data_IF_833813597312
#
_entry.id   IF_833813597312
#
_cell.length_a   1.000
_cell.length_b   1.000
_cell.length_c   1.000
_cell.angle_alpha   90.00
_cell.angle_beta   90.00
_cell.angle_gamma   90.00
#
_symmetry.space_group_name_H-M   'P 1'
#
loop_
_entity.id
_entity.type
_entity.pdbx_description
1 polymer ?
#
# COMPACT_ATOMS: atom_id res chain seq x y z
N UNK A 1 -8.21 -22.07 -0.61
CA UNK A 1 -9.39 -21.26 -0.95
C UNK A 1 -9.63 -19.77 -1.09
N UNK A 2 -9.40 -19.23 -0.75
CA UNK A 2 -9.09 -17.31 -0.44
C UNK A 2 -8.49 -16.80 -1.86
N UNK A 3 -7.00 -18.10 -2.09
CA UNK A 3 -6.57 -17.34 -3.29
C UNK A 3 -7.29 -17.46 -4.15
N UNK A 4 -7.79 -18.50 -4.54
CA UNK A 4 -8.88 -18.66 -5.35
C UNK A 4 -9.76 -17.84 -5.72
N UNK A 5 -10.09 -17.12 -4.88
CA UNK A 5 -10.65 -15.91 -4.85
C UNK A 5 -12.28 -15.90 -4.05
N UNK A 6 -12.58 -14.81 -3.29
CA UNK A 6 -13.93 -14.49 -2.65
C UNK A 6 -15.25 -14.21 -3.35
N UNK A 7 -16.14 -15.21 -3.18
CA UNK A 7 -17.51 -14.24 -4.13
C UNK A 7 -17.62 -13.28 -3.68
N UNK A 8 -18.20 -12.48 -4.31
CA UNK A 8 -18.42 -10.66 -4.35
C UNK A 8 -19.51 -10.72 -3.61
N UNK A 9 -20.86 -11.51 -3.00
CA UNK A 9 -21.65 -11.43 -1.95
C UNK A 9 -21.18 -11.83 -0.83
N UNK A 10 -19.92 -12.92 -0.22
CA UNK A 10 -19.51 -12.97 1.08
C UNK A 10 -18.49 -12.40 1.29
N UNK A 11 -17.80 -11.27 0.60
CA UNK A 11 -16.70 -10.70 0.69
C UNK A 11 -16.90 -9.77 2.46
N UNK A 12 -18.20 -9.35 2.18
CA UNK A 12 -18.03 -8.17 3.48
C UNK A 12 -18.11 -8.92 5.05
N UNK A 13 -18.86 -10.43 4.87
CA UNK A 13 -18.37 -11.29 5.78
C UNK A 13 -17.33 -11.93 6.24
N UNK A 14 -16.24 -12.43 5.05
CA UNK A 14 -15.03 -13.16 4.99
C UNK A 14 -14.21 -12.28 5.31
N UNK A 15 -13.87 -10.67 4.60
CA UNK A 15 -12.93 -10.06 5.34
C UNK A 15 -12.79 -9.45 6.50
N UNK A 16 -13.94 -9.11 7.02
CA UNK A 16 -13.79 -9.19 8.79
C UNK A 16 -13.40 -10.74 9.62
N UNK A 17 -13.51 -11.78 9.17
CA UNK A 17 -13.22 -12.86 9.88
C UNK A 17 -11.57 -13.02 9.15
N UNK A 18 -11.17 -13.09 8.34
CA UNK A 18 -9.54 -13.50 8.13
C UNK A 18 -8.91 -12.27 8.80
N UNK A 19 -9.37 -10.91 8.30
CA UNK A 19 -8.37 -10.31 8.93
C UNK A 19 -8.44 -9.84 10.94
N UNK A 20 -9.51 -10.59 11.44
CA UNK A 20 -9.15 -10.41 12.93
C UNK A 20 -10.13 -9.40 13.51
N UNK A 21 -10.76 -8.47 12.52
CA UNK A 21 -12.01 -6.97 12.84
C UNK A 21 -12.86 -7.93 13.49
N UNK A 22 -13.44 -8.94 12.84
CA UNK A 22 -14.44 -9.64 13.73
C UNK A 22 -14.50 -9.91 15.32
N UNK A 23 -13.29 -10.61 15.70
CA UNK A 23 -12.85 -10.81 16.97
C UNK A 23 -12.70 -9.53 17.61
N UNK A 24 -12.23 -8.82 17.34
CA UNK A 24 -11.90 -7.29 17.45
C UNK A 24 -13.78 -6.04 18.19
N UNK A 25 -14.34 -6.51 16.92
CA UNK A 25 -16.02 -6.07 16.92
C UNK A 25 -16.47 -6.86 18.28
N UNK A 26 -16.56 -7.96 18.62
CA UNK A 26 -17.12 -8.71 19.08
C UNK A 26 -16.69 -8.92 20.84
N UNK A 27 -15.25 -8.57 20.87
CA UNK A 27 -14.25 -7.63 21.92
C UNK A 27 -14.50 -6.57 22.66
N UNK A 28 -15.25 -5.40 21.71
CA UNK A 28 -15.05 -4.23 22.04
C UNK A 28 -16.80 -3.40 21.81
N UNK A 29 -17.68 -3.77 21.96
CA UNK A 29 -19.31 -3.51 21.95
C UNK A 29 -19.55 -2.10 22.27
N UNK A 30 -19.96 -1.67 21.32
CA UNK A 30 -20.47 0.30 21.13
C UNK A 30 -19.16 0.91 21.24
N UNK A 31 -18.14 0.94 21.67
CA UNK A 31 -16.75 1.47 20.60
C UNK A 31 -17.00 2.28 20.00
N UNK A 32 -17.59 1.57 18.98
CA UNK A 32 -17.37 2.45 17.55
C UNK A 32 -18.56 3.63 17.36
N UNK A 33 -19.43 3.64 18.02
CA UNK A 33 -20.61 4.31 18.23
C UNK A 33 -20.37 5.38 18.90
N UNK A 34 -19.49 4.85 20.36
CA UNK A 34 -19.21 6.00 21.23
C UNK A 34 -18.31 7.24 20.23
N UNK A 35 -17.38 6.75 19.78
CA UNK A 35 -16.45 7.07 18.88
C UNK A 35 -16.83 7.98 17.45
N UNK A 36 -18.00 7.32 16.93
CA UNK A 36 -18.57 8.14 15.71
C UNK A 36 -18.85 8.92 16.79
N UNK A 37 -19.83 9.36 17.44
CA UNK A 37 -20.56 10.15 18.45
C UNK A 37 -19.93 11.45 19.08
N UNK A 38 -18.28 11.21 18.97
CA UNK A 38 -17.11 11.90 19.45
C UNK A 38 -17.29 13.38 18.51
N UNK A 39 -17.31 14.51 20.03
CA UNK A 39 -17.51 16.07 19.76
C UNK A 39 -16.79 16.67 18.17
N UNK A 40 -14.93 16.42 18.30
CA UNK A 40 -14.32 16.60 17.38
C UNK A 40 -13.32 15.91 17.18
N UNK A 41 -12.52 15.93 15.90
CA UNK A 41 -11.13 15.30 15.92
C UNK A 41 -10.45 16.52 15.17
N UNK A 42 -9.24 16.73 14.84
CA UNK A 42 -8.13 17.14 14.79
C UNK A 42 -8.03 17.16 13.44
N UNK A 43 -8.00 15.91 13.08
CA UNK A 43 -8.06 15.32 11.07
C UNK A 43 -9.77 15.62 10.65
N UNK A 44 -10.48 16.24 11.18
CA UNK A 44 -11.86 16.41 10.34
C UNK A 44 -11.56 17.42 8.93
N UNK A 45 -10.82 18.38 9.22
CA UNK A 45 -10.69 19.55 7.95
C UNK A 45 -10.04 18.74 6.60
N UNK A 46 -8.54 17.37 6.58
CA UNK A 46 -8.31 16.71 6.42
C UNK A 46 -9.15 15.76 5.51
N UNK A 47 -9.85 14.87 6.47
CA UNK A 47 -10.81 13.78 6.10
C UNK A 47 -11.43 14.54 5.02
N UNK A 48 -12.29 15.37 5.49
CA UNK A 48 -13.20 15.93 4.15
C UNK A 48 -12.64 16.64 3.19
N UNK A 49 -11.40 17.08 3.21
CA UNK A 49 -10.68 17.74 2.15
C UNK A 49 -10.65 16.46 0.99
N UNK A 50 -10.68 14.94 1.43
CA UNK A 50 -9.95 13.96 0.69
C UNK A 50 -11.68 13.01 0.37
N UNK A 51 -12.77 13.19 1.36
CA UNK A 51 -13.70 12.43 0.51
C UNK A 51 -13.99 12.78 -0.58
N UNK A 52 -13.96 14.03 -1.70
CA UNK A 52 -14.31 14.16 -2.82
C UNK A 52 -13.00 13.53 -4.08
N UNK A 53 -11.89 12.93 -3.50
CA UNK A 53 -11.08 12.40 -4.44
C UNK A 53 -10.83 10.67 -4.57
N UNK A 54 -11.67 10.30 -2.82
CA UNK A 54 -12.03 8.98 -3.02
C UNK A 54 -13.00 8.33 -4.19
N UNK A 55 -12.37 7.56 -4.48
CA UNK A 55 -13.43 6.99 -5.78
C UNK A 55 -14.22 7.70 -6.51
N UNK A 56 -13.94 8.68 -6.88
CA UNK A 56 -14.91 10.49 -7.16
C UNK A 56 -16.09 9.00 -8.63
N UNK A 57 -15.55 8.71 -9.25
CA UNK A 57 -16.24 8.16 -10.32
C UNK A 57 -17.18 6.52 -9.60
N UNK A 58 -16.98 6.60 -8.31
CA UNK A 58 -18.09 5.37 -8.26
C UNK A 58 -19.02 5.93 -7.58
N UNK A 59 -20.26 5.08 -8.20
CA UNK A 59 -21.56 5.44 -7.78
C UNK A 59 -21.84 5.47 -5.97
N UNK A 60 -21.83 5.09 -5.33
CA UNK A 60 -21.37 5.11 -3.85
C UNK A 60 -20.89 6.76 -3.65
N UNK A 61 -19.68 6.52 -4.30
CA UNK A 61 -19.02 8.02 -3.48
C UNK A 61 -19.36 9.26 -4.45
N UNK A 62 -19.59 9.28 -5.22
CA UNK A 62 -19.88 10.61 -6.59
C UNK A 62 -20.64 11.41 -6.03
N UNK A 63 -21.66 11.08 -5.32
CA UNK A 63 -22.70 11.81 -4.67
C UNK A 63 -21.64 12.58 -3.12
N UNK A 64 -21.50 13.95 -3.54
CA UNK A 64 -21.51 14.99 -2.51
C UNK A 64 -22.43 15.12 -1.28
N UNK A 65 -21.49 14.67 -0.08
CA UNK A 65 -22.57 14.26 1.04
C UNK A 65 -23.20 13.37 1.17
N UNK A 66 -23.33 12.26 0.01
CA UNK A 66 -24.21 11.18 0.14
C UNK A 66 -23.95 10.03 0.83
N UNK A 67 -24.41 9.43 1.20
CA UNK A 67 -24.69 8.09 2.16
C UNK A 67 -22.72 7.12 2.40
N UNK A 68 -22.87 7.31 1.05
CA UNK A 68 -20.68 6.73 0.83
C UNK A 68 -19.94 7.96 1.79
N UNK A 69 -19.88 8.95 1.13
CA UNK A 69 -19.27 10.06 1.39
C UNK A 69 -19.30 10.22 3.37
N UNK A 70 -20.51 10.15 3.68
CA UNK A 70 -20.82 10.04 4.98
C UNK A 70 -20.41 9.12 5.87
N UNK A 71 -20.56 7.27 5.44
CA UNK A 71 -19.92 6.32 5.97
C UNK A 71 -18.52 6.35 5.86
N UNK A 72 -17.91 6.90 5.14
CA UNK A 72 -16.47 7.10 4.74
C UNK A 72 -15.66 8.16 5.85
N UNK A 73 -16.50 9.62 5.58
CA UNK A 73 -15.93 10.40 7.28
C UNK A 73 -16.60 9.86 8.41
N UNK A 74 -17.41 9.01 8.87
CA UNK A 74 -17.48 8.63 10.18
C UNK A 74 -16.34 7.45 10.75
N UNK A 75 -15.96 6.63 9.55
CA UNK A 75 -15.21 5.45 9.53
C UNK A 75 -13.45 6.31 10.33
N UNK A 76 -13.59 7.19 9.23
CA UNK A 76 -12.15 8.20 9.27
C UNK A 76 -11.98 8.73 10.90
N UNK A 77 -13.18 9.36 10.53
CA UNK A 77 -13.59 10.14 12.30
C UNK A 77 -13.08 9.50 13.29
N UNK A 78 -14.09 8.82 13.54
CA UNK A 78 -13.90 7.25 14.41
C UNK A 78 -12.50 6.99 14.89
N UNK A 79 -11.83 6.64 13.62
CA UNK A 79 -10.02 6.36 13.74
C UNK A 79 -9.29 6.92 14.24
N UNK A 80 -9.69 8.16 13.81
CA UNK A 80 -8.93 9.50 13.93
C UNK A 80 -9.09 9.82 15.64
N UNK A 81 -9.37 9.63 16.27
CA UNK A 81 -10.18 9.23 17.58
C UNK A 81 -9.94 8.60 18.22
N UNK A 82 -10.24 7.18 17.76
CA UNK A 82 -9.27 6.01 18.69
C UNK A 82 -7.98 5.79 18.54
N UNK A 83 -6.77 6.05 17.55
CA UNK A 83 -5.74 6.25 17.30
C UNK A 83 -5.41 7.07 17.18
N UNK A 84 -4.76 7.95 17.95
CA UNK A 84 -4.27 9.57 17.75
C UNK A 84 -2.83 9.56 17.17
N UNK A 85 -1.63 8.74 17.53
CA UNK A 85 -0.52 8.63 17.48
C UNK A 85 -0.59 8.53 15.35
N UNK A 86 -1.15 7.93 14.33
CA UNK A 86 -1.65 7.82 13.41
C UNK A 86 -2.82 9.09 13.37
N UNK A 87 -3.63 8.95 14.12
CA UNK A 87 -4.71 10.22 13.30
C UNK A 87 -5.37 9.97 12.25
N UNK A 88 -5.17 10.42 10.92
CA UNK A 88 -5.77 10.57 9.65
C UNK A 88 -4.46 10.90 9.51
N UNK A 89 -4.19 10.11 8.04
CA UNK A 89 -3.23 10.23 6.90
C UNK A 89 -4.05 10.35 5.43
N UNK A 90 -3.53 10.98 4.77
CA UNK A 90 -3.89 10.88 2.85
C UNK A 90 -3.51 9.76 2.64
N UNK A 91 -4.63 8.67 1.87
CA UNK A 91 -4.36 7.93 1.31
C UNK A 91 -5.38 6.40 2.21
N UNK A 92 -5.69 6.44 3.36
CA UNK A 92 -6.72 5.76 4.47
C UNK A 92 -8.30 6.18 3.83
N UNK A 93 -8.15 6.76 3.52
CA UNK A 93 -9.43 7.34 2.47
C UNK A 93 -9.64 5.93 1.63
N UNK A 94 -8.84 5.66 0.99
CA UNK A 94 -8.82 4.65 -0.32
C UNK A 94 -9.07 3.45 0.39
N UNK A 95 -8.40 2.86 1.55
CA UNK A 95 -8.43 1.63 2.57
C UNK A 95 -9.98 1.20 2.85
N UNK A 96 -10.47 2.24 3.35
CA UNK A 96 -11.37 2.42 4.09
C UNK A 96 -12.67 2.50 2.83
N UNK A 97 -12.94 3.29 2.09
CA UNK A 97 -13.53 2.77 0.48
C UNK A 97 -13.48 1.85 -0.03
N UNK A 98 -12.66 0.92 0.08
CA UNK A 98 -12.78 -0.12 -0.33
C UNK A 98 -13.62 -1.15 0.36
N UNK A 99 -13.55 -1.20 1.65
CA UNK A 99 -14.17 -1.86 2.91
C UNK A 99 -15.46 -1.29 2.85
N UNK A 100 -15.95 -0.37 3.14
CA UNK A 100 -17.50 0.06 2.68
C UNK A 100 -18.23 -0.20 1.77
N UNK A 101 -17.40 -0.70 0.54
CA UNK A 101 -18.60 -1.46 -0.76
C UNK A 101 -18.90 -2.75 -0.49
N UNK A 102 -18.19 -3.59 0.48
CA UNK A 102 -18.94 -4.60 0.82
C UNK A 102 -19.56 -4.53 2.70
N UNK A 103 -18.94 -3.76 3.46
CA UNK A 103 -19.89 -3.87 4.80
C UNK A 103 -20.25 -2.77 5.42
N UNK A 104 -20.45 -2.71 6.43
CA UNK A 104 -21.32 -1.45 7.38
C UNK A 104 -20.05 -1.12 8.08
N UNK A 105 -20.26 0.28 8.33
CA UNK A 105 -19.38 1.34 9.29
C UNK A 105 -18.52 0.77 10.30
N UNK A 106 -19.59 -0.35 11.06
CA UNK A 106 -18.31 -0.71 12.19
C UNK A 106 -17.37 -1.57 11.96
N UNK A 107 -18.21 -3.36 10.65
CA UNK A 107 -17.03 -4.07 10.60
C UNK A 107 -15.84 -3.29 9.34
N UNK A 108 -16.14 -2.28 9.15
CA UNK A 108 -14.86 -1.54 8.33
C UNK A 108 -14.36 -0.56 8.89
N UNK A 109 -14.64 0.31 10.35
CA UNK A 109 -13.85 0.51 11.04
C UNK A 109 -13.01 -0.68 11.97
N UNK A 110 -13.68 -1.75 12.39
CA UNK A 110 -12.74 -2.73 13.01
C UNK A 110 -11.76 -3.38 12.31
N UNK A 111 -12.17 -3.68 10.99
CA UNK A 111 -11.27 -4.40 9.93
C UNK A 111 -9.93 -3.32 9.62
N UNK A 112 -10.52 -2.31 9.65
CA UNK A 112 -9.39 -1.47 9.46
C UNK A 112 -8.22 -1.31 10.41
N UNK A 113 -8.85 -1.18 11.59
CA UNK A 113 -8.21 -1.04 13.12
C UNK A 113 -7.31 -3.05 12.98
N UNK A 114 -7.70 -3.75 12.67
CA UNK A 114 -6.90 -5.04 12.61
C UNK A 114 -5.81 -4.87 11.79
N UNK A 115 -6.36 -4.18 10.41
CA UNK A 115 -4.92 -3.78 9.58
C UNK A 115 -3.76 -3.01 9.60
N UNK A 116 -4.14 -2.36 10.11
CA UNK A 116 -2.97 -1.53 11.33
C UNK A 116 -2.74 -1.52 12.23
N UNK A 117 -3.29 -2.11 13.40
CA UNK A 117 -3.00 -2.67 14.79
C UNK A 117 -2.95 -3.88 14.75
N UNK A 118 -3.58 -4.75 14.22
CA UNK A 118 -4.11 -6.12 14.56
C UNK A 118 -2.61 -7.18 14.65
N UNK A 119 -2.60 -8.05 15.45
CA UNK A 119 -1.51 -9.46 15.53
C UNK A 119 -1.87 -10.67 14.59
N UNK A 120 -2.85 -10.11 13.45
CA UNK A 120 -2.94 -11.68 12.34
C UNK A 120 -2.22 -11.31 11.61
N UNK A 121 -1.44 -10.29 11.18
CA UNK A 121 -0.64 -9.81 10.41
C UNK A 121 0.30 -8.77 10.79
N UNK A 122 1.56 -8.47 10.36
CA UNK A 122 2.39 -7.48 10.55
C UNK A 122 1.64 -6.08 10.50
N UNK A 123 1.25 -5.16 11.73
CA UNK A 123 0.78 -4.20 11.37
C UNK A 123 0.90 -3.35 10.06
N UNK A 124 0.20 -2.21 9.92
CA UNK A 124 0.01 -1.80 8.65
C UNK A 124 0.03 -0.20 8.97
N UNK A 125 0.27 0.32 10.25
CA UNK A 125 0.44 1.85 10.69
C UNK A 125 1.54 2.44 10.25
N UNK A 126 2.74 1.45 10.60
CA UNK A 126 4.13 2.16 9.92
C UNK A 126 4.04 3.00 8.30
N UNK A 127 2.93 2.54 7.96
CA UNK A 127 2.86 3.19 6.17
C UNK A 127 1.95 5.02 6.44
N UNK A 128 1.39 5.02 7.56
CA UNK A 128 0.99 6.33 8.18
C UNK A 128 1.30 7.07 9.23
N UNK A 129 1.98 6.41 10.15
CA UNK A 129 3.14 6.72 11.05
C UNK A 129 3.97 8.19 10.46
N UNK A 130 4.51 9.43 11.05
CA UNK A 130 5.08 10.29 11.07
C UNK A 130 6.80 9.70 10.43
N UNK A 131 6.88 10.27 8.65
CA UNK A 131 7.90 10.00 8.26
C UNK A 131 7.95 8.23 7.11
N UNK A 132 6.54 8.13 7.74
CA UNK A 132 5.69 6.73 6.65
C UNK A 132 7.33 5.88 6.73
N UNK A 133 7.83 5.33 8.28
CA UNK A 133 8.97 4.17 8.18
C UNK A 133 8.71 2.96 7.62
N UNK A 134 7.59 2.10 7.69
CA UNK A 134 7.14 1.49 6.45
C UNK A 134 6.93 1.64 5.31
N UNK A 135 6.63 2.64 4.87
CA UNK A 135 6.61 2.99 3.42
C UNK A 135 7.66 3.16 3.00
N UNK A 136 8.96 3.30 3.75
CA UNK A 136 10.69 3.42 3.33
C UNK A 136 11.19 2.24 3.26
N UNK A 137 10.55 1.55 4.33
CA UNK A 137 11.24 0.17 4.65
C UNK A 137 10.77 -0.74 3.30
N UNK A 138 9.12 -0.88 3.00
CA UNK A 138 8.73 -1.54 1.64
C UNK A 138 9.37 -0.93 0.59
N UNK A 139 9.50 -0.09 0.20
CA UNK A 139 10.63 0.88 -1.35
C UNK A 139 12.10 0.24 -1.13
N UNK A 140 12.40 -0.44 -0.23
CA UNK A 140 14.13 -0.71 -0.14
C UNK A 140 13.89 -2.56 -0.02
N UNK A 141 12.86 -2.99 0.56
CA UNK A 141 12.44 -4.53 -0.08
C UNK A 141 12.01 -4.59 -0.97
N UNK A 142 11.45 -3.84 -2.08
CA UNK A 142 11.03 -3.96 -3.76
C UNK A 142 12.07 -3.79 -4.35
N UNK A 143 13.22 -2.99 -3.88
CA UNK A 143 14.36 -2.60 -4.43
C UNK A 143 15.18 -3.93 -4.58
N UNK A 144 15.11 -4.46 -3.70
CA UNK A 144 16.21 -5.48 -3.11
C UNK A 144 15.14 -6.85 -4.34
N UNK A 145 13.56 -7.07 -3.96
CA UNK A 145 13.07 -8.16 -5.09
C UNK A 145 13.26 -7.67 -6.14
N UNK A 146 13.30 -6.29 -6.64
CA UNK A 146 13.05 -6.03 -8.42
C UNK A 146 14.83 -6.56 -9.03
N UNK A 147 15.88 -6.60 -8.12
CA UNK A 147 17.00 -7.03 -8.58
C UNK A 147 17.16 -8.25 -8.92
N UNK A 148 16.82 -8.96 -7.49
CA UNK A 148 16.60 -10.40 -7.74
C UNK A 148 15.65 -11.27 -8.42
N UNK A 149 15.08 -10.46 -9.21
CA UNK A 149 13.60 -10.98 -9.90
C UNK A 149 13.42 -10.59 -11.42
N UNK A 150 13.71 -9.56 -11.62
CA UNK A 150 13.95 -8.66 -12.77
C UNK A 150 15.55 -7.57 -12.98
N UNK A 151 16.77 -8.69 -12.97
CA UNK A 151 17.92 -7.68 -13.18
C UNK A 151 17.75 -7.19 -14.03
N UNK A 152 17.53 -7.48 -15.68
CA UNK A 152 17.55 -6.09 -16.70
C UNK A 152 17.04 -5.23 -16.09
N UNK A 153 15.86 -4.87 -15.87
CA UNK A 153 15.17 -4.18 -15.46
C UNK A 153 15.58 -3.56 -14.60
N UNK A 154 15.77 -4.23 -13.39
CA UNK A 154 16.51 -2.88 -12.47
C UNK A 154 17.81 -2.40 -12.51
N UNK A 155 19.09 -3.14 -13.25
CA UNK A 155 19.86 -2.12 -13.85
C UNK A 155 19.22 -0.99 -14.85
N UNK A 156 19.09 -1.25 -15.91
CA UNK A 156 17.95 -0.46 -16.41
C UNK A 156 17.19 0.91 -15.61
N UNK A 157 16.65 0.76 -15.14
CA UNK A 157 15.85 1.80 -14.18
C UNK A 157 16.63 2.92 -12.91
N UNK A 158 17.89 2.11 -12.70
CA UNK A 158 18.81 2.35 -12.08
C UNK A 158 20.05 3.57 -13.04
N UNK A 159 20.24 2.83 -14.09
CA UNK A 159 21.24 3.95 -15.09
C UNK A 159 20.41 4.89 -15.73
N UNK A 160 19.10 4.87 -15.79
CA UNK A 160 18.19 5.67 -15.93
C UNK A 160 17.70 6.77 -14.78
N UNK A 161 18.43 6.62 -13.33
CA UNK A 161 18.22 7.17 -12.01
C UNK A 161 16.48 7.13 -12.03
N UNK A 162 15.80 6.01 -12.23
CA UNK A 162 14.69 5.83 -11.79
C UNK A 162 14.57 5.17 -10.34
N UNK A 163 14.23 5.49 -9.36
CA UNK A 163 13.95 4.75 -7.96
C UNK A 163 13.02 4.81 -7.68
N UNK A 164 12.34 3.56 -6.72
CA UNK A 164 11.49 2.99 -6.23
C UNK A 164 10.33 3.76 -5.43
N UNK A 165 11.42 4.96 -4.89
CA UNK A 165 10.36 6.52 -3.99
C UNK A 165 9.45 7.07 -5.55
N UNK A 166 9.77 7.02 -6.46
CA UNK A 166 9.29 7.75 -7.69
C UNK A 166 8.18 7.08 -7.98
N UNK A 167 7.78 5.65 -7.86
CA UNK A 167 6.85 5.11 -8.46
C UNK A 167 5.44 4.40 -7.17
N UNK A 168 6.30 3.51 -6.42
CA UNK A 168 5.62 2.83 -5.83
C UNK A 168 5.46 2.92 -4.26
N UNK A 169 5.30 4.38 -4.22
CA UNK A 169 5.26 5.01 -2.69
C UNK A 169 3.52 4.32 -2.51
N UNK A 170 2.91 5.32 -3.78
CA UNK A 170 1.08 4.56 -3.65
C UNK A 170 0.86 3.41 -3.58
N UNK A 171 1.36 2.63 -4.51
CA UNK A 171 0.86 1.15 -3.98
C UNK A 171 0.73 0.74 -2.80
N UNK A 172 2.08 0.65 -1.70
CA UNK A 172 1.84 0.15 -0.42
C UNK A 172 0.69 1.27 0.31
N UNK A 173 0.56 2.62 0.29
CA UNK A 173 -0.17 3.39 1.02
C UNK A 173 -1.47 3.65 0.78
N UNK A 174 -1.78 2.87 -0.53
CA UNK A 174 -3.45 2.83 -0.75
C UNK A 174 -3.48 1.56 -1.14
N UNK A 175 -2.69 0.64 -1.18
CA UNK A 175 -2.77 -1.03 -1.40
C UNK A 175 -3.22 -1.22 -2.48
N UNK A 176 -2.59 -0.48 -3.85
CA UNK A 176 -3.29 -0.70 -4.89
C UNK A 176 -4.57 0.30 -5.33
N UNK A 177 -5.30 0.60 -4.30
CA UNK A 177 -6.71 1.11 -4.87
C UNK A 177 -6.92 1.88 -5.26
N UNK A 178 -5.64 2.79 -5.82
CA UNK A 178 -5.31 4.29 -7.02
C UNK A 178 -5.24 3.54 -7.91
N UNK A 179 -4.28 2.56 -8.33
CA UNK A 179 -3.55 2.05 -9.44
C UNK A 179 -4.16 0.70 -10.13
N UNK A 180 -5.10 -0.18 -9.63
CA UNK A 180 -5.44 -1.24 -10.31
C UNK A 180 -6.83 -1.37 -10.95
N UNK A 181 -7.48 -2.02 -11.91
CA UNK A 181 -8.72 -1.75 -12.21
C UNK A 181 -9.47 -2.52 -10.69
N UNK A 182 -10.73 -2.25 -10.33
CA UNK A 182 -11.22 -2.59 -9.67
C UNK A 182 -11.59 -4.06 -9.35
N UNK A 183 -11.66 -4.67 -10.19
CA UNK A 183 -11.66 -6.25 -10.87
C UNK A 183 -10.65 -6.71 -9.71
N UNK A 184 -9.55 -6.68 -10.49
CA UNK A 184 -8.41 -6.78 -10.02
C UNK A 184 -8.04 -6.50 -8.76
N UNK A 185 -8.03 -5.06 -8.10
CA UNK A 185 -7.84 -4.81 -6.67
C UNK A 185 -8.95 -5.59 -5.93
N UNK A 186 -10.15 -6.47 -6.11
CA UNK A 186 -10.51 -6.99 -5.36
C UNK A 186 -9.92 -8.38 -4.97
N UNK A 187 -9.47 -8.66 -5.89
CA UNK A 187 -9.05 -10.10 -5.64
C UNK A 187 -7.81 -10.30 -5.08
N UNK A 188 -6.80 -9.01 -5.04
CA UNK A 188 -5.71 -8.69 -4.39
C UNK A 188 -5.83 -8.18 -3.07
N UNK A 189 -7.05 -8.04 -3.13
CA UNK A 189 -7.50 -7.35 -1.20
C UNK A 189 -8.16 -8.89 -0.71
N UNK A 190 -8.71 -9.94 -1.46
CA UNK A 190 -8.95 -11.39 -0.83
C UNK A 190 -7.74 -11.69 -0.39
N UNK A 191 -6.27 -11.72 -0.96
CA UNK A 191 -4.97 -12.05 -0.60
C UNK A 191 -4.51 -11.26 0.65
N UNK A 192 -4.13 -10.04 0.43
CA UNK A 192 -3.75 -9.21 1.24
C UNK A 192 -4.38 -9.43 2.59
N UNK A 193 -5.86 -9.81 2.88
CA UNK A 193 -6.47 -9.99 4.13
C UNK A 193 -6.11 -11.21 4.63
N UNK A 194 -5.60 -12.05 3.85
CA UNK A 194 -5.08 -13.20 4.17
C UNK A 194 -3.60 -13.41 4.66
N UNK A 195 -3.01 -12.53 3.73
CA UNK A 195 -1.50 -12.44 3.70
C UNK A 195 -0.22 -11.95 3.95
N UNK A 196 -1.39 -10.43 4.23
CA UNK A 196 -0.68 -9.15 4.48
C UNK A 196 0.00 -8.65 3.42
N UNK A 197 1.57 -7.57 3.15
CA UNK A 197 2.09 -6.72 2.94
C UNK A 197 2.75 -7.36 1.64
N UNK A 198 3.17 -8.34 1.77
CA UNK A 198 4.31 -9.55 1.10
C UNK A 198 3.35 -9.55 -0.23
N UNK A 199 1.87 -9.68 -0.10
CA UNK A 199 0.71 -9.38 -1.15
C UNK A 199 1.06 -7.87 -2.69
N UNK A 200 1.38 -7.22 -1.71
CA UNK A 200 1.67 -5.99 -2.63
C UNK A 200 2.96 -5.92 -3.42
N UNK A 201 4.09 -6.63 -2.48
CA UNK A 201 5.43 -6.92 -3.42
C UNK A 201 4.97 -8.42 -4.69
N UNK A 202 4.42 -8.74 -4.63
CA UNK A 202 4.56 -9.69 -5.35
C UNK A 202 2.82 -9.13 -6.36
N UNK A 203 2.49 -8.49 -6.36
CA UNK A 203 1.38 -7.56 -6.92
C UNK A 203 2.43 -6.66 -8.16
N UNK A 204 2.63 -5.97 -7.15
CA UNK A 204 3.96 -4.99 -7.85
C UNK A 204 5.16 -5.59 -9.13
N UNK A 205 5.49 -6.88 -8.27
CA UNK A 205 6.39 -7.52 -8.91
C UNK A 205 5.92 -7.77 -10.49
N UNK A 206 4.91 -8.45 -10.31
CA UNK A 206 4.38 -9.24 -11.70
C UNK A 206 3.71 -7.84 -12.58
N UNK A 207 3.11 -6.75 -12.11
CA UNK A 207 3.02 -5.45 -12.75
C UNK A 207 4.06 -4.93 -13.58
N UNK A 208 5.14 -4.84 -12.87
CA UNK A 208 6.79 -4.01 -13.75
C UNK A 208 7.07 -5.55 -14.57
N UNK A 209 7.10 -7.09 -14.35
CA UNK A 209 6.84 -7.98 -15.33
C UNK A 209 6.34 -8.06 -16.70
N UNK A 210 5.16 -7.41 -16.36
CA UNK A 210 4.18 -7.86 -17.58
C UNK A 210 4.58 -6.76 -18.62
N UNK A 211 5.26 -5.33 -18.14
CA UNK A 211 5.96 -4.60 -19.29
C UNK A 211 7.09 -3.79 -19.10
N UNK A 212 8.18 -5.27 -18.90
CA UNK A 212 9.48 -5.36 -18.28
C UNK A 212 10.02 -5.34 -19.89
N UNK A 213 9.59 -5.60 -21.33
CA UNK A 213 10.08 -5.34 -22.74
C UNK A 213 10.16 -3.45 -23.14
N UNK A 214 8.71 -2.97 -22.59
CA UNK A 214 8.22 -1.54 -22.76
C UNK A 214 8.82 -1.07 -22.10
N UNK A 215 9.46 -1.03 -20.72
CA UNK A 215 10.04 -0.74 -19.80
C UNK A 215 11.68 -0.31 -20.15
N UNK A 216 11.96 -1.21 -20.66
CA UNK A 216 13.43 -1.34 -21.48
C UNK A 216 13.80 -0.26 -22.42
N UNK A 217 12.55 -0.03 -22.94
CA UNK A 217 13.15 0.67 -24.15
C UNK A 217 12.95 2.46 -24.08
N UNK A 218 12.00 2.57 -22.71
CA UNK A 218 12.01 4.14 -22.21
C UNK A 218 13.03 4.61 -21.65
N UNK A 219 13.20 6.03 -21.30
CA UNK A 219 14.34 6.57 -20.88
C UNK A 219 13.51 7.47 -19.55
N UNK A 220 14.64 7.82 -19.03
CA UNK A 220 14.12 8.68 -17.58
C UNK A 220 12.81 9.66 -17.84
N UNK A 221 12.13 10.42 -18.57
CA UNK A 221 11.48 11.23 -18.41
C UNK A 221 9.78 10.05 -18.56
N UNK A 222 10.27 9.42 -19.58
CA UNK A 222 9.28 8.07 -20.26
C UNK A 222 8.75 7.46 -18.97
N UNK A 223 9.97 7.00 -18.87
CA UNK A 223 10.06 6.00 -17.45
C UNK A 223 9.08 6.59 -16.21
N UNK A 224 9.57 7.75 -15.56
CA UNK A 224 8.76 8.13 -14.66
C UNK A 224 7.46 8.51 -14.83
N UNK A 225 6.61 9.11 -16.31
CA UNK A 225 5.49 9.14 -16.79
C UNK A 225 4.79 7.73 -16.77
N UNK A 226 5.34 6.72 -17.05
CA UNK A 226 4.80 5.32 -17.28
C UNK A 226 4.57 4.87 -15.79
N UNK A 227 5.59 5.05 -15.04
CA UNK A 227 5.42 4.38 -13.74
C UNK A 227 4.67 5.07 -12.74
N UNK A 228 4.69 6.47 -12.83
CA UNK A 228 4.14 7.48 -12.14
C UNK A 228 2.78 7.84 -12.35
N UNK A 229 2.33 7.57 -13.78
CA UNK A 229 0.88 7.36 -14.09
C UNK A 229 -0.08 6.77 -13.73
N UNK A 230 -1.28 7.16 -13.25
CA UNK A 230 -2.16 6.06 -12.68
C UNK A 230 -2.60 4.66 -12.75
N UNK A 231 -1.92 4.56 -13.93
CA UNK A 231 -2.65 3.34 -15.02
C UNK A 231 -1.07 2.61 -15.74
N UNK A 232 -0.52 2.67 -14.90
CA UNK A 232 1.32 2.46 -15.31
C UNK A 232 1.28 0.96 -14.78
N UNK A 233 1.56 -0.11 -15.56
CA UNK A 233 1.46 -1.14 -15.19
C UNK A 233 0.24 -2.05 -14.88
N UNK A 234 -0.77 -1.61 -15.36
CA UNK A 234 -2.20 -2.00 -14.96
C UNK A 234 -2.17 -2.93 -15.82
N UNK A 235 -3.00 -4.09 -15.37
CA UNK A 235 -3.09 -5.43 -16.85
C UNK A 235 -4.43 -5.02 -17.33
N UNK A 236 -4.31 -4.33 -18.65
CA UNK A 236 -5.18 -4.24 -19.28
C UNK A 236 -6.90 -4.59 -18.94
N UNK A 237 -7.90 -3.61 -19.23
CA UNK A 237 -9.45 -4.12 -19.16
C UNK A 237 -9.56 -5.38 -19.37
N UNK A 238 -8.83 -6.05 -20.71
CA UNK A 238 -8.64 -7.57 -21.28
C UNK A 238 -7.93 -8.53 -20.46
N UNK A 239 -7.13 -7.87 -19.53
CA UNK A 239 -6.33 -9.25 -18.96
C UNK A 239 -6.93 -10.21 -17.82
N UNK A 240 -6.92 -11.23 -18.01
CA UNK A 240 -7.46 -12.25 -17.02
C UNK A 240 -6.91 -12.43 -15.83
N UNK A 241 -7.82 -11.81 -14.85
CA UNK A 241 -7.25 -11.69 -13.33
C UNK A 241 -7.21 -12.78 -12.70
N UNK A 242 -7.21 -13.72 -13.06
CA UNK A 242 -7.05 -15.01 -12.58
C UNK A 242 -5.67 -15.38 -12.85
N UNK A 243 -4.76 -15.38 -14.15
CA UNK A 243 -3.88 -15.56 -14.61
C UNK A 243 -2.93 -14.82 -14.34
N UNK A 244 -3.14 -13.12 -14.01
CA UNK A 244 -2.17 -12.52 -13.20
C UNK A 244 -1.88 -12.30 -11.80
N UNK A 245 -2.90 -12.84 -11.24
CA UNK A 245 -2.74 -13.25 -9.79
C UNK A 245 -2.17 -14.60 -9.37
N UNK A 246 -2.57 -15.42 -10.21
CA UNK A 246 -1.56 -17.00 -10.36
C UNK A 246 -0.25 -16.57 -10.49
N UNK A 247 0.00 -16.00 -11.39
CA UNK A 247 1.68 -15.61 -11.81
C UNK A 247 1.94 -14.95 -10.93
N UNK A 248 1.36 -14.44 -9.97
CA UNK A 248 2.07 -12.62 -8.79
C UNK A 248 2.00 -13.74 -7.67
N UNK A 249 1.02 -14.83 -7.11
CA UNK A 249 1.02 -15.59 -6.12
C UNK A 249 2.27 -16.54 -6.57
N UNK A 250 2.45 -17.32 -7.40
CA UNK A 250 3.97 -17.97 -7.85
C UNK A 250 4.93 -17.19 -7.62
N UNK A 251 5.35 -16.11 -7.26
CA UNK A 251 6.78 -14.89 -7.03
C UNK A 251 6.58 -15.75 -5.80
N UNK A 252 7.68 -16.59 -5.10
CA UNK A 252 8.87 -16.51 -4.14
C UNK A 252 9.62 -15.45 -3.54
N UNK A 253 8.83 -14.53 -2.84
CA UNK A 253 9.29 -13.53 -2.57
C UNK A 253 9.72 -12.76 -0.72
N UNK A 254 9.21 -13.97 -0.37
CA UNK A 254 9.29 -13.80 1.34
C UNK A 254 10.72 -13.64 1.37
N UNK A 255 11.38 -14.61 1.43
CA UNK A 255 13.18 -14.82 1.91
C UNK A 255 13.87 -13.47 1.44
N UNK A 256 13.81 -13.10 -0.18
CA UNK A 256 14.25 -11.22 -0.27
C UNK A 256 13.40 -10.43 0.66
N UNK A 257 12.56 -10.13 0.14
CA UNK A 257 11.66 -9.16 1.17
C UNK A 257 12.31 -8.97 2.74
N UNK A 258 12.08 -10.45 3.53
CA UNK A 258 12.62 -10.52 4.67
C UNK A 258 14.14 -10.29 4.31
N UNK A 259 15.50 -10.42 3.81
CA UNK A 259 16.22 -9.95 4.09
C UNK A 259 16.84 -8.84 3.29
N UNK A 260 15.69 -8.00 2.52
CA UNK A 260 16.40 -6.69 2.41
C UNK A 260 15.84 -5.53 3.51
N UNK A 261 14.71 -5.92 3.96
CA UNK A 261 14.17 -5.25 5.11
C UNK A 261 15.10 -5.52 6.13
N UNK A 262 15.93 -6.25 6.61
CA UNK A 262 17.22 -6.91 7.87
C UNK A 262 18.07 -6.35 7.45
N UNK A 263 18.17 -6.34 6.25
CA UNK A 263 19.67 -4.75 5.62
C UNK A 263 19.31 -3.48 5.78
N UNK A 264 18.02 -3.35 5.38
CA UNK A 264 17.45 -1.56 6.00
C UNK A 264 17.56 -1.52 7.38
N UNK A 265 16.96 -2.28 8.41
CA UNK A 265 16.99 -2.30 9.32
C UNK A 265 18.18 -1.96 10.04
N UNK A 266 19.40 -2.60 9.82
CA UNK A 266 20.61 -2.71 10.01
C UNK A 266 21.21 -1.17 9.93
N UNK A 267 20.99 -0.61 8.73
CA UNK A 267 21.30 0.28 7.86
C UNK A 267 20.65 1.71 9.25
N UNK A 268 19.95 1.16 9.46
CA UNK A 268 18.88 2.81 10.44
C UNK A 268 20.08 2.58 11.54
N UNK A 269 20.00 1.32 12.16
CA UNK A 269 20.67 1.04 13.87
C UNK A 269 22.41 1.79 13.68
N UNK A 270 23.02 1.56 11.95
CA UNK A 270 24.20 2.17 12.13
C UNK A 270 24.04 3.59 11.74
N UNK A 271 23.30 4.16 10.80
CA UNK A 271 22.93 5.65 10.71
C UNK A 271 22.16 6.48 11.28
N UNK A 272 21.27 6.90 12.32
CA UNK A 272 20.10 6.88 13.01
C UNK A 272 19.91 8.39 12.28
N UNK A 273 20.22 8.93 11.41
CA UNK A 273 19.89 10.36 10.77
C UNK A 273 19.93 10.37 9.30
N UNK A 274 19.90 9.30 8.87
CA UNK A 274 20.08 8.73 7.29
C UNK A 274 19.06 8.95 6.39
N UNK A 275 17.58 8.99 7.02
CA UNK A 275 16.52 8.53 6.06
C UNK A 275 14.99 9.98 6.32
N UNK A 276 16.12 11.13 6.79
CA UNK A 276 15.09 12.33 6.33
C UNK A 276 15.63 13.58 5.83
N UNK A 277 15.70 13.32 4.59
CA UNK A 277 16.37 14.66 3.64
C UNK A 277 16.72 13.99 1.80
N UNK A 278 15.98 14.96 1.09
CA UNK A 278 16.26 14.53 -0.33
C UNK A 278 17.68 15.23 -0.63
N UNK A 279 18.68 14.17 -0.94
CA UNK A 279 20.21 14.37 -0.63
C UNK A 279 20.82 13.28 -1.70
N UNK A 280 21.43 13.38 -2.74
CA UNK A 280 22.04 12.38 -3.94
C UNK A 280 23.30 12.48 -3.07
N UNK A 281 23.55 11.55 -2.19
CA UNK A 281 24.90 10.97 -1.50
C UNK A 281 25.11 9.40 -1.53
N UNK A 282 25.16 8.52 -2.22
CA UNK A 282 25.58 7.24 -2.09
C UNK A 282 27.25 7.69 -1.56
N UNK A 283 28.02 6.45 -0.36
CA UNK A 283 28.88 6.70 -0.04
C UNK A 283 29.73 6.31 -1.19
N UNK A 284 30.71 6.64 -1.77
CA UNK A 284 31.94 6.51 -2.80
C UNK A 284 32.08 5.08 -2.59
N UNK A 285 32.24 4.13 -3.34
CA UNK A 285 33.68 3.26 -3.02
C UNK A 285 34.78 3.80 -2.30
N UNK A 286 35.55 2.60 -1.99
CA UNK A 286 37.23 3.10 -1.32
C UNK A 286 37.67 2.70 -2.29
N UNK A 287 38.12 2.72 -3.56
CA UNK A 287 38.72 3.58 -4.09
C UNK A 287 39.01 4.66 -5.26
N UNK A 288 39.90 5.21 -4.60
CA UNK A 288 40.36 6.69 -4.84
C UNK A 288 41.34 7.28 -4.07
N UNK A 289 41.35 6.60 -3.40
CA UNK A 289 43.07 7.30 -3.03
C UNK A 289 44.46 6.68 -2.98
N UNK A 290 44.43 7.01 -3.79
CA UNK A 290 45.91 6.72 -4.02
C UNK A 290 46.63 7.35 -5.25
N UNK A 291 48.38 8.60 -5.12
CA UNK A 291 48.71 9.40 -5.47
C UNK A 291 48.57 10.40 -6.04
N UNK A 292 48.77 11.68 -5.82
CA UNK A 292 49.78 12.28 -6.02
C UNK A 292 50.99 12.95 -5.31
N UNK A 293 52.25 12.25 -5.42
CA UNK A 293 53.65 12.89 -5.08
C UNK A 293 53.81 12.97 -6.30
N UNK A 294 54.56 14.18 -6.22
CA UNK A 294 55.75 14.99 -7.24
C UNK A 294 55.27 16.62 -7.44
#
# INVERSE_FOLDING_TARGET
RVRAGVPDEIRGVVWPLISGGRDLMVSNPGVYEQLALYGSSAAELEIVRDLNRTFPGHIYYRQRHGPGQRALYNVLKAYSVYDRDVGYVQGMGFLVGVLLLYMGEEDAFWTLVALLKGSVHAPLEGLYLDGLPLVARCQRQFEGLLAARLPRLAAHLNAEGVVPTMYCSQWFITVFATTLPFSVLLRVWDVLLLEGLKTVHRVGLEVLRGEEEELLSLRFEQLVQRLGARRGGVPGPHTDTDAFLRAALRASVTAVVEEAGRIYDRELQEFPGGCGGGGTGWPRSPETEGRAVG
#
